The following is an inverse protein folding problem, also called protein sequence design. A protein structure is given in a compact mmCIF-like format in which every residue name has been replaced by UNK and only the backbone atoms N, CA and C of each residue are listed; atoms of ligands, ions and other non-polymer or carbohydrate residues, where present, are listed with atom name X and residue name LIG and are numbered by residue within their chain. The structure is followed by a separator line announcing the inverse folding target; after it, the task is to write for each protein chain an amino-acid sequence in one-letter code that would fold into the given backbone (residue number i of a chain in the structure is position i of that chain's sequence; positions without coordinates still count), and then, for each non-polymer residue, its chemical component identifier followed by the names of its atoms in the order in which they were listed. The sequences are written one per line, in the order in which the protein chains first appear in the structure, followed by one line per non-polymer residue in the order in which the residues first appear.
data_IF_449830900901
#
_entry.id   IF_449830900901
#
_cell.length_a   1.000
_cell.length_b   1.000
_cell.length_c   1.000
_cell.angle_alpha   90.00
_cell.angle_beta   90.00
_cell.angle_gamma   90.00
#
_symmetry.space_group_name_H-M   'P 1'
#
loop_
_entity.id
_entity.type
_entity.pdbx_description
1 polymer ?
#
# COMPACT_ATOMS: atom_id res chain seq x y z
N UNK A 1 -14.08 61.83 50.76
CA UNK A 1 -14.86 60.83 50.34
C UNK A 1 -14.21 59.84 49.81
N UNK A 2 -14.47 58.45 49.41
CA UNK A 2 -13.81 57.48 49.43
C UNK A 2 -13.03 57.51 48.32
N UNK A 3 -12.43 57.12 48.10
CA UNK A 3 -10.82 55.65 48.00
C UNK A 3 -11.30 54.16 47.22
N UNK A 4 -11.84 54.36 45.87
CA UNK A 4 -12.01 52.48 45.56
C UNK A 4 -10.68 51.97 44.33
N UNK A 5 -10.37 51.45 44.99
CA UNK A 5 -9.30 50.63 44.57
C UNK A 5 -10.16 49.47 43.75
N UNK A 6 -9.75 49.02 42.66
CA UNK A 6 -10.09 47.69 41.57
C UNK A 6 -9.10 47.01 41.00
N UNK A 7 -8.97 46.09 42.39
CA UNK A 7 -8.12 44.60 41.75
C UNK A 7 -8.83 44.11 40.65
N UNK A 8 -7.83 43.43 39.61
CA UNK A 8 -7.93 42.34 38.91
C UNK A 8 -8.16 41.16 39.26
N UNK A 9 -9.69 40.80 38.88
CA UNK A 9 -10.06 39.22 39.32
C UNK A 9 -9.03 38.07 38.40
N UNK A 10 -7.65 37.40 39.26
CA UNK A 10 -7.32 36.78 38.59
C UNK A 10 -8.40 35.15 38.64
N UNK A 11 -8.18 34.74 37.72
CA UNK A 11 -9.11 33.11 37.61
C UNK A 11 -8.49 32.41 37.19
N UNK A 12 -7.81 31.56 38.33
CA UNK A 12 -7.14 30.43 38.09
C UNK A 12 -7.29 29.26 37.38
N UNK A 13 -7.45 28.71 36.11
CA UNK A 13 -8.44 28.22 35.63
C UNK A 13 -7.44 26.71 35.88
N UNK A 14 -8.31 25.73 36.83
CA UNK A 14 -7.66 24.40 37.42
C UNK A 14 -7.81 23.28 36.60
N UNK A 15 -7.07 23.23 35.38
CA UNK A 15 -7.31 22.34 34.54
C UNK A 15 -6.69 21.16 35.03
N UNK A 16 -7.97 20.39 35.64
CA UNK A 16 -7.93 18.90 35.94
C UNK A 16 -7.45 18.02 34.88
N UNK A 17 -6.38 16.90 35.27
CA UNK A 17 -5.57 16.31 34.02
C UNK A 17 -6.37 14.96 34.98
N UNK A 18 -7.42 14.78 34.20
CA UNK A 18 -7.93 13.33 34.07
C UNK A 18 -6.82 12.87 33.19
N UNK A 19 -6.32 11.78 33.89
CA UNK A 19 -5.45 10.73 33.45
C UNK A 19 -6.97 9.92 32.88
N UNK A 20 -6.82 9.73 31.35
CA UNK A 20 -7.57 8.48 30.63
C UNK A 20 -6.59 7.04 30.90
N UNK A 21 -7.36 6.18 31.62
CA UNK A 21 -6.85 4.29 31.92
C UNK A 21 -6.69 4.52 30.36
N UNK A 22 -5.38 3.88 30.08
CA UNK A 22 -4.54 3.22 28.79
C UNK A 22 -5.18 2.00 28.65
N UNK A 23 -6.33 1.87 27.78
CA UNK A 23 -6.58 0.71 27.31
C UNK A 23 -5.28 -0.47 26.64
N UNK A 24 -5.39 -1.82 27.98
CA UNK A 24 -4.17 -2.96 27.82
C UNK A 24 -5.00 -3.64 26.69
N UNK A 25 -3.54 -3.54 25.27
CA UNK A 25 -4.00 -4.67 24.23
C UNK A 25 -4.54 -5.71 24.50
N UNK A 26 -6.19 -5.80 24.41
CA UNK A 26 -6.76 -7.58 25.31
C UNK A 26 -5.94 -8.53 24.70
N UNK A 27 -5.95 -9.47 24.63
CA UNK A 27 -5.65 -10.67 24.61
C UNK A 27 -6.22 -11.58 23.39
N UNK A 28 -5.81 -11.47 22.43
CA UNK A 28 -6.19 -12.16 20.98
C UNK A 28 -6.24 -13.66 21.51
N UNK A 29 -7.32 -14.39 21.38
CA UNK A 29 -7.25 -16.15 21.58
C UNK A 29 -6.83 -16.57 19.87
N UNK A 30 -5.72 -17.16 20.30
CA UNK A 30 -5.43 -17.93 18.74
C UNK A 30 -5.95 -18.57 17.91
N UNK A 31 -6.83 -17.67 16.94
CA UNK A 31 -7.25 -18.79 16.17
C UNK A 31 -6.45 -20.16 14.95
N UNK A 32 -6.91 -21.13 14.88
CA UNK A 32 -5.85 -22.16 13.83
C UNK A 32 -6.81 -22.19 12.95
N UNK A 33 -6.40 -21.18 11.71
CA UNK A 33 -6.79 -21.55 10.49
C UNK A 33 -5.47 -21.73 9.71
N UNK A 34 -5.01 -22.71 8.97
CA UNK A 34 -3.79 -22.90 7.99
C UNK A 34 -4.65 -22.75 7.05
N UNK A 35 -5.05 -21.27 6.72
CA UNK A 35 -4.94 -20.57 5.12
C UNK A 35 -3.51 -20.61 4.73
N UNK A 36 -2.65 -20.85 3.34
CA UNK A 36 -1.47 -20.33 3.01
C UNK A 36 -1.67 -19.25 3.13
N UNK A 37 -0.95 -18.31 4.05
CA UNK A 37 -0.94 -16.73 3.71
C UNK A 37 0.79 -16.11 3.20
N UNK A 38 0.21 -16.64 1.79
CA UNK A 38 0.72 -16.24 0.25
C UNK A 38 1.14 -14.21 0.83
N UNK A 39 0.53 -13.69 1.53
CA UNK A 39 1.03 -12.11 1.78
C UNK A 39 2.39 -12.19 2.82
N UNK A 40 2.51 -13.24 3.60
CA UNK A 40 3.33 -13.09 4.65
C UNK A 40 3.91 -14.68 4.11
N UNK A 41 4.68 -15.19 3.37
CA UNK A 41 5.07 -16.27 3.43
C UNK A 41 5.81 -17.08 4.23
N UNK A 42 5.77 -18.15 4.87
CA UNK A 42 6.78 -18.81 5.92
C UNK A 42 7.48 -19.31 5.32
N UNK A 43 8.16 -18.36 6.65
CA UNK A 43 9.51 -18.22 5.97
C UNK A 43 10.03 -16.87 5.23
N UNK A 44 9.36 -15.94 5.24
CA UNK A 44 10.09 -14.47 4.54
C UNK A 44 10.59 -13.64 5.64
N UNK A 45 11.11 -12.52 4.98
CA UNK A 45 12.07 -11.59 5.75
C UNK A 45 11.39 -10.77 6.47
N UNK A 46 9.87 -10.58 6.72
CA UNK A 46 8.93 -9.78 7.64
C UNK A 46 9.33 -10.40 9.18
N UNK A 47 10.33 -12.06 9.24
CA UNK A 47 10.25 -12.65 10.89
C UNK A 47 11.97 -11.86 11.17
N UNK A 48 12.97 -11.81 9.87
CA UNK A 48 14.41 -11.82 10.30
C UNK A 48 14.86 -10.36 10.57
N UNK A 49 15.57 -10.16 11.61
CA UNK A 49 15.74 -8.11 11.90
C UNK A 49 16.67 -8.37 10.82
N UNK A 50 16.78 -7.08 10.07
CA UNK A 50 17.67 -6.47 9.04
C UNK A 50 19.16 -6.65 9.24
N UNK A 51 20.01 -6.56 10.36
CA UNK A 51 20.71 -7.28 10.61
C UNK A 51 21.21 -8.65 10.76
N UNK A 52 19.97 -9.58 10.70
CA UNK A 52 19.99 -10.99 10.34
C UNK A 52 20.20 -11.19 8.69
N UNK A 53 19.00 -10.54 8.28
CA UNK A 53 19.46 -10.43 6.20
C UNK A 53 20.59 -9.74 6.18
N UNK A 54 21.35 -8.97 6.36
CA UNK A 54 22.13 -8.74 5.93
C UNK A 54 23.47 -8.98 5.89
N UNK A 55 23.66 -10.63 7.12
CA UNK A 55 24.87 -11.63 7.37
C UNK A 55 24.63 -12.34 5.94
N UNK A 56 22.90 -12.39 5.31
CA UNK A 56 23.72 -13.36 4.14
C UNK A 56 23.76 -12.84 2.49
N UNK A 57 24.22 -11.58 2.57
CA UNK A 57 24.55 -10.22 1.46
C UNK A 57 26.14 -10.90 1.63
N UNK A 58 26.37 -11.07 0.39
CA UNK A 58 27.91 -10.91 -0.49
C UNK A 58 28.10 -9.69 -0.70
N UNK A 59 29.25 -9.08 -0.46
CA UNK A 59 29.33 -7.64 -0.70
C UNK A 59 30.86 -7.71 -1.77
N UNK A 60 31.21 -7.24 -2.58
CA UNK A 60 32.02 -7.27 -3.36
C UNK A 60 33.01 -6.35 -2.30
N UNK A 61 34.71 -6.40 -2.90
CA UNK A 61 35.48 -5.61 -2.02
C UNK A 61 35.35 -4.32 -1.94
N UNK A 62 35.78 -3.59 -1.53
CA UNK A 62 35.09 -1.85 -1.41
C UNK A 62 33.68 -0.92 -1.43
N UNK A 63 33.07 -2.23 -1.01
CA UNK A 63 31.42 -2.03 -0.89
C UNK A 63 31.08 -2.33 0.20
N UNK A 64 29.77 -1.57 0.65
CA UNK A 64 29.29 -1.31 2.39
C UNK A 64 28.17 -1.68 2.09
N UNK A 65 27.22 -2.43 2.50
CA UNK A 65 25.96 -2.21 3.00
C UNK A 65 25.48 -1.76 4.07
N UNK A 66 24.38 -0.63 3.96
CA UNK A 66 23.96 -0.45 5.25
C UNK A 66 22.20 -0.46 5.32
N UNK A 67 21.60 -0.30 6.36
CA UNK A 67 20.53 -0.45 6.40
C UNK A 67 19.63 1.13 6.12
N UNK A 68 19.22 1.51 5.18
CA UNK A 68 18.20 2.74 5.70
C UNK A 68 17.22 3.03 5.71
N UNK A 69 16.00 1.95 5.43
CA UNK A 69 14.74 1.97 6.12
C UNK A 69 14.05 -0.01 6.00
N UNK A 70 13.34 -0.15 7.08
CA UNK A 70 12.70 -1.28 7.06
C UNK A 70 11.39 -0.95 7.42
N UNK A 71 10.76 -2.29 7.70
CA UNK A 71 9.31 -2.18 8.51
C UNK A 71 9.24 -1.51 10.11
N UNK A 72 8.48 -0.43 10.16
CA UNK A 72 6.96 -0.50 9.86
C UNK A 72 7.37 0.81 8.81
N UNK A 73 8.17 1.28 8.30
CA UNK A 73 8.66 2.78 7.48
C UNK A 73 8.37 2.27 5.44
N UNK A 74 8.44 0.90 5.59
CA UNK A 74 8.02 0.24 4.00
C UNK A 74 7.71 -0.93 4.28
N UNK A 75 6.95 -1.75 3.43
CA UNK A 75 6.55 -3.08 3.12
C UNK A 75 6.28 -3.66 2.06
N UNK A 76 6.52 -4.72 1.51
CA UNK A 76 6.38 -4.98 -0.30
C UNK A 76 6.58 -4.22 -1.50
N UNK A 77 8.13 -3.91 -1.01
CA UNK A 77 8.65 -2.81 -1.93
C UNK A 77 8.79 -3.38 -3.25
N UNK A 78 8.54 -2.93 -4.12
CA UNK A 78 8.73 -3.32 -5.85
C UNK A 78 9.73 -2.63 -6.29
N UNK A 79 9.98 -1.15 -5.78
CA UNK A 79 10.39 -0.10 -6.93
C UNK A 79 10.76 1.31 -5.88
N UNK A 80 11.59 1.63 -6.45
CA UNK A 80 11.44 3.20 -5.37
C UNK A 80 12.46 4.22 -6.28
N UNK A 81 12.53 6.05 -5.71
CA UNK A 81 12.63 6.58 -6.32
C UNK A 81 13.37 7.76 -5.46
N UNK A 82 15.04 8.09 -5.34
CA UNK A 82 15.00 9.46 -4.51
C UNK A 82 14.80 10.54 -5.19
N UNK A 83 14.01 11.83 -4.68
CA UNK A 83 13.89 12.92 -5.19
C UNK A 83 15.37 13.56 -4.72
N UNK A 84 15.19 14.92 -5.30
CA UNK A 84 16.40 16.15 -4.92
C UNK A 84 16.45 16.71 -3.31
N UNK A 85 15.76 15.96 -2.64
CA UNK A 85 16.38 16.29 -0.88
C UNK A 85 16.25 15.28 -0.10
N UNK A 86 16.42 13.79 -1.15
CA UNK A 86 17.05 12.39 -0.22
C UNK A 86 15.72 11.94 0.34
N UNK A 87 14.18 12.02 -0.20
CA UNK A 87 13.36 11.49 0.15
C UNK A 87 13.24 10.34 -0.69
N UNK A 88 12.73 9.00 -0.52
CA UNK A 88 12.54 8.47 -1.15
C UNK A 88 11.06 8.10 -1.59
N UNK A 89 10.28 8.12 -2.74
CA UNK A 89 9.28 7.39 -3.17
C UNK A 89 9.46 6.11 -3.35
N UNK A 90 8.68 5.09 -2.70
CA UNK A 90 8.50 3.75 -2.61
C UNK A 90 7.58 3.14 -2.92
N UNK A 91 7.07 2.63 -3.67
CA UNK A 91 6.23 1.74 -4.50
C UNK A 91 5.90 0.24 -3.74
N UNK A 92 5.03 0.05 -2.45
CA UNK A 92 4.64 -1.31 -2.21
C UNK A 92 3.14 -1.80 -3.07
N UNK A 93 3.33 -3.26 -3.52
CA UNK A 93 1.54 -3.69 -3.84
C UNK A 93 1.35 -4.42 -3.17
N UNK A 94 0.27 -4.42 -2.63
CA UNK A 94 -0.97 -4.90 -2.17
C UNK A 94 -1.79 -6.37 -2.64
N UNK A 95 -1.24 -6.49 -4.05
CA UNK A 95 -1.98 -7.54 -5.02
C UNK A 95 -1.28 -8.71 -5.23
N UNK A 96 -0.31 -8.92 -5.00
CA UNK A 96 1.16 -10.23 -5.16
C UNK A 96 0.04 -11.16 -4.67
N UNK A 97 0.01 -11.95 -6.61
CA UNK A 97 -0.99 -13.16 -6.64
C UNK A 97 -2.35 -13.27 -5.90
N UNK A 98 -2.56 -12.31 -5.91
CA UNK A 98 -4.33 -11.80 -5.35
C UNK A 98 -5.24 -11.23 -7.01
N UNK A 99 -4.96 -9.72 -6.66
CA UNK A 99 -5.93 -9.24 -7.41
C UNK A 99 -5.47 -8.82 -8.62
N UNK A 100 -4.40 -9.45 -9.55
CA UNK A 100 -3.97 -9.36 -10.54
C UNK A 100 -4.33 -10.55 -11.08
N UNK A 101 -5.43 -10.43 -11.78
CA UNK A 101 -6.18 -11.86 -12.54
C UNK A 101 -5.49 -12.66 -13.02
N UNK A 102 -4.85 -13.56 -13.07
CA UNK A 102 -3.99 -14.69 -13.86
C UNK A 102 -5.06 -15.78 -14.46
N UNK A 103 -5.04 -15.36 -15.86
CA UNK A 103 -6.09 -15.95 -16.87
C UNK A 103 -4.70 -17.38 -17.43
N UNK A 104 -3.91 -17.55 -16.50
CA UNK A 104 -3.01 -18.75 -17.31
C UNK A 104 -3.30 -20.21 -17.25
N UNK A 105 -4.08 -20.27 -15.90
CA UNK A 105 -5.18 -21.39 -15.92
C UNK A 105 -6.54 -21.24 -16.61
N UNK A 106 -7.24 -20.45 -17.05
CA UNK A 106 -8.56 -20.18 -17.81
C UNK A 106 -8.13 -20.51 -19.40
N UNK A 107 -7.76 -21.81 -19.34
CA UNK A 107 -7.51 -22.01 -21.12
C UNK A 107 -8.32 -21.40 -22.40
N UNK A 108 -9.95 -21.76 -21.60
CA UNK A 108 -11.04 -21.30 -22.55
C UNK A 108 -11.07 -19.89 -22.83
N UNK A 109 -10.69 -18.88 -21.98
CA UNK A 109 -10.30 -17.36 -22.13
C UNK A 109 -9.75 -16.82 -23.11
N UNK A 110 -7.97 -17.97 -23.36
CA UNK A 110 -7.01 -17.26 -23.92
C UNK A 110 -7.39 -16.83 -25.47
N UNK A 111 -8.40 -16.99 -26.12
CA UNK A 111 -8.71 -16.65 -27.73
C UNK A 111 -9.10 -15.30 -27.54
N UNK A 112 -10.20 -15.32 -26.41
CA UNK A 112 -10.85 -13.98 -26.37
C UNK A 112 -10.07 -12.35 -25.47
N UNK A 113 -9.29 -13.06 -25.08
CA UNK A 113 -8.18 -12.34 -24.18
C UNK A 113 -6.93 -11.39 -25.39
N UNK A 114 -6.50 -13.09 -26.05
CA UNK A 114 -5.75 -11.99 -27.16
C UNK A 114 -6.37 -11.29 -28.47
N UNK A 115 -8.05 -11.61 -28.57
CA UNK A 115 -8.79 -10.53 -29.49
C UNK A 115 -8.58 -9.28 -29.06
N UNK A 116 -8.51 -8.86 -27.79
CA UNK A 116 -8.45 -7.98 -27.07
C UNK A 116 -8.08 -6.47 -27.77
N UNK A 117 -8.81 -5.21 -27.97
CA UNK A 117 -7.98 -3.90 -29.07
C UNK A 117 -7.87 -2.67 -27.54
N UNK A 118 -8.38 -2.90 -27.22
CA UNK A 118 -8.38 -2.00 -25.73
C UNK A 118 -8.13 -2.79 -24.05
N UNK A 119 -7.47 -1.87 -23.04
CA UNK A 119 -7.76 -2.02 -21.99
C UNK A 119 -8.94 -2.26 -21.41
N UNK A 120 -9.79 -1.69 -22.21
CA UNK A 120 -11.42 -1.78 -21.47
C UNK A 120 -12.03 -3.32 -21.86
N UNK A 121 -11.56 -3.69 -23.35
CA UNK A 121 -12.12 -4.80 -23.73
C UNK A 121 -11.81 -5.61 -22.93
N UNK A 122 -10.52 -5.96 -21.94
CA UNK A 122 -10.63 -6.56 -20.88
C UNK A 122 -11.48 -6.32 -19.70
N UNK A 123 -11.71 -5.27 -19.04
CA UNK A 123 -12.40 -4.51 -17.94
C UNK A 123 -13.97 -5.26 -18.34
N UNK A 124 -14.58 -5.14 -19.64
CA UNK A 124 -15.68 -5.54 -20.10
C UNK A 124 -15.51 -7.21 -20.03
N UNK A 125 -14.38 -7.68 -20.62
CA UNK A 125 -14.80 -9.10 -20.03
C UNK A 125 -14.94 -9.71 -18.80
N UNK A 126 -13.89 -9.07 -18.18
CA UNK A 126 -14.14 -9.35 -16.48
C UNK A 126 -15.46 -9.18 -16.02
N UNK A 127 -16.07 -8.15 -15.71
CA UNK A 127 -17.35 -7.76 -15.68
C UNK A 127 -18.14 -8.77 -15.64
N UNK A 128 -18.17 -9.52 -17.25
CA UNK A 128 -19.19 -10.46 -17.64
C UNK A 128 -18.81 -12.22 -17.33
N UNK A 129 -16.90 -11.90 -17.23
CA UNK A 129 -16.84 -13.51 -16.94
C UNK A 129 -16.33 -13.88 -15.72
N UNK A 130 -15.71 -12.92 -14.86
CA UNK A 130 -15.32 -13.14 -13.58
C UNK A 130 -16.40 -13.20 -12.58
N UNK A 131 -17.53 -14.25 -12.81
CA UNK A 131 -18.38 -13.95 -11.91
C UNK A 131 -18.78 -15.59 -11.48
N UNK A 132 -19.21 -16.11 -9.92
CA UNK A 132 -19.41 -17.17 -9.73
C UNK A 132 -20.28 -18.07 -10.38
N UNK A 133 -21.57 -17.01 -11.26
CA UNK A 133 -22.42 -17.19 -12.13
C UNK A 133 -21.91 -18.09 -13.32
N UNK A 134 -20.51 -17.75 -14.00
CA UNK A 134 -19.93 -18.29 -15.29
C UNK A 134 -19.36 -20.06 -14.40
N UNK A 135 -19.60 -21.15 -15.26
CA UNK A 135 -19.46 -21.79 -15.23
C UNK A 135 -17.66 -22.36 -15.66
N UNK A 136 -17.50 -22.09 -16.87
CA UNK A 136 -15.72 -21.77 -16.83
C UNK A 136 -14.99 -21.09 -15.51
N UNK A 137 -15.36 -19.77 -15.23
CA UNK A 137 -14.50 -19.09 -14.04
C UNK A 137 -14.87 -19.93 -12.63
N UNK A 138 -15.88 -20.78 -12.26
CA UNK A 138 -15.85 -21.61 -11.12
C UNK A 138 -15.46 -22.77 -11.54
N UNK A 139 -15.24 -23.47 -12.51
CA UNK A 139 -14.65 -25.00 -12.89
C UNK A 139 -13.03 -24.98 -12.45
N UNK A 140 -12.47 -23.38 -13.05
CA UNK A 140 -11.44 -23.20 -13.11
C UNK A 140 -10.67 -22.69 -11.84
N UNK A 141 -11.61 -21.95 -11.11
CA UNK A 141 -10.87 -21.71 -9.75
C UNK A 141 -11.34 -22.63 -8.74
N UNK A 142 -12.16 -23.91 -8.96
CA UNK A 142 -12.20 -24.79 -8.18
C UNK A 142 -10.63 -25.90 -8.41
N UNK A 143 -10.07 -25.82 -9.06
CA UNK A 143 -8.51 -26.63 -9.70
C UNK A 143 -7.93 -26.16 -9.55
N UNK A 144 -7.64 -24.54 -8.79
CA UNK A 144 -6.39 -23.86 -8.45
C UNK A 144 -5.48 -24.16 -7.10
N UNK A 145 -4.75 -24.38 -7.26
CA UNK A 145 -3.52 -25.39 -5.96
C UNK A 145 -3.05 -24.68 -4.95
N UNK A 146 -2.94 -23.15 -5.31
CA UNK A 146 -2.12 -21.87 -4.65
C UNK A 146 -2.62 -20.33 -5.48
N UNK A 147 -2.45 -19.64 -4.42
CA UNK A 147 -2.87 -18.21 -5.00
C UNK A 147 -4.14 -18.27 -5.20
N UNK A 148 -5.46 -17.57 -4.75
CA UNK A 148 -6.93 -17.87 -5.24
C UNK A 148 -8.11 -16.52 -5.00
N UNK A 149 -8.48 -16.83 -6.16
CA UNK A 149 -9.15 -15.68 -6.09
C UNK A 149 -10.43 -16.12 -4.79
N UNK A 150 -11.12 -14.85 -3.95
CA UNK A 150 -11.33 -14.83 -3.03
C UNK A 150 -12.19 -13.61 -3.01
N UNK A 151 -13.76 -13.68 -1.77
CA UNK A 151 -14.78 -12.95 -1.64
C UNK A 151 -13.47 -11.72 -0.65
N UNK A 152 -12.75 -10.60 -1.54
CA UNK A 152 -11.87 -9.65 -1.22
C UNK A 152 -13.14 -8.53 -0.09
N UNK A 153 -14.13 -8.32 -1.10
CA UNK A 153 -15.15 -7.22 -0.65
C UNK A 153 -15.59 -7.30 0.71
N UNK A 154 -15.92 -8.74 0.85
CA UNK A 154 -16.84 -9.55 1.76
C UNK A 154 -18.38 -9.36 1.52
N UNK A 155 -18.53 -9.20 0.09
CA UNK A 155 -19.96 -8.73 -0.53
C UNK A 155 -20.63 -10.43 -0.34
N UNK A 156 -20.17 -11.36 0.13
CA UNK A 156 -20.89 -12.44 -0.05
C UNK A 156 -20.63 -13.27 -1.83
N UNK A 157 -20.28 -12.79 -2.76
CA UNK A 157 -20.01 -13.07 -3.94
C UNK A 157 -18.91 -13.51 -4.41
N UNK A 158 -18.64 -14.10 -5.24
CA UNK A 158 -16.99 -14.14 -5.77
C UNK A 158 -17.74 -13.51 -7.61
N UNK A 159 -17.17 -12.33 -7.59
CA UNK A 159 -17.07 -11.21 -8.99
C UNK A 159 -16.04 -10.56 -9.04
N UNK A 160 -16.28 -9.40 -10.49
CA UNK A 160 -15.04 -9.07 -10.81
C UNK A 160 -14.30 -8.13 -9.22
N UNK A 161 -15.44 -7.23 -8.68
CA UNK A 161 -15.41 -6.29 -7.83
C UNK A 161 -14.27 -6.92 -6.57
N UNK A 162 -14.10 -7.83 -6.41
CA UNK A 162 -12.72 -8.11 -6.02
C UNK A 162 -11.53 -8.30 -6.42
N UNK A 163 -11.54 -7.54 -7.30
CA UNK A 163 -9.81 -7.37 -8.09
C UNK A 163 -9.95 -5.76 -7.95
N UNK A 164 -10.80 -5.43 -7.02
CA UNK A 164 -10.50 -3.83 -7.07
C UNK A 164 -10.60 -3.38 -5.77
N UNK A 165 -10.65 -4.50 -4.37
CA UNK A 165 -10.07 -4.16 -3.20
C UNK A 165 -9.01 -3.72 -3.05
N UNK A 166 -7.80 -4.45 -2.87
CA UNK A 166 -6.50 -4.11 -3.12
C UNK A 166 -5.59 -3.47 -3.80
N UNK A 167 -5.05 -2.59 -3.84
CA UNK A 167 -4.60 -1.21 -4.24
C UNK A 167 -2.83 -1.34 -4.14
N UNK A 168 -2.51 -0.29 -5.21
CA UNK A 168 -0.89 -0.16 -4.84
C UNK A 168 -0.95 0.87 -4.94
N UNK A 169 0.30 1.53 -3.83
CA UNK A 169 0.45 2.91 -3.24
C UNK A 169 1.86 2.95 -3.37
N UNK A 170 2.07 4.32 -3.60
CA UNK A 170 3.88 5.12 -3.43
C UNK A 170 3.47 5.51 -1.55
N UNK A 171 4.89 5.16 -1.06
CA UNK A 171 5.17 5.80 0.14
C UNK A 171 6.12 6.45 0.10
N UNK A 172 5.98 8.07 0.82
CA UNK A 172 7.10 8.69 0.88
C UNK A 172 7.91 8.59 1.76
N UNK A 173 9.19 8.19 2.12
CA UNK A 173 9.80 8.21 3.38
C UNK A 173 10.90 8.47 3.43
N UNK A 174 11.24 9.38 4.52
CA UNK A 174 12.40 9.81 4.44
C UNK A 174 13.25 9.64 6.07
N UNK A 175 14.28 10.82 5.94
CA UNK A 175 15.47 11.08 7.08
C UNK A 175 15.25 12.37 8.08
N UNK A 176 14.30 12.64 8.81
CA UNK A 176 14.15 14.04 9.26
C UNK A 176 15.02 13.92 10.40
N UNK A 177 16.26 13.74 10.68
CA UNK A 177 17.13 13.66 11.68
C UNK A 177 18.70 14.18 11.10
N UNK A 178 18.98 13.49 9.58
CA UNK A 178 19.83 13.61 9.05
C UNK A 178 20.99 12.30 9.49
N UNK A 179 20.70 11.79 10.22
CA UNK A 179 20.97 10.62 10.99
C UNK A 179 21.59 9.46 9.85
N UNK A 180 21.47 9.57 8.43
CA UNK A 180 21.99 8.53 7.45
C UNK A 180 20.67 7.34 7.66
N UNK A 181 19.69 7.37 8.24
CA UNK A 181 18.64 6.58 8.42
C UNK A 181 17.41 7.14 8.36
N UNK A 182 16.50 6.28 7.21
CA UNK A 182 14.96 6.74 7.52
C UNK A 182 14.18 6.65 8.79
N UNK A 183 13.57 7.73 9.16
CA UNK A 183 12.52 7.53 10.54
C UNK A 183 11.25 7.78 9.99
N UNK A 184 10.63 8.73 9.23
CA UNK A 184 9.49 8.85 8.65
C UNK A 184 9.16 8.56 7.80
N UNK A 185 7.56 7.88 7.42
CA UNK A 185 7.33 7.34 6.18
C UNK A 185 6.08 7.90 6.49
N UNK A 186 4.85 8.45 4.70
CA UNK A 186 3.56 8.55 5.09
C UNK A 186 3.21 8.14 3.33
N UNK A 187 1.92 7.62 3.14
CA UNK A 187 1.02 7.23 2.48
C UNK A 187 1.18 8.74 1.01
N UNK A 188 1.96 8.51 0.29
CA UNK A 188 2.00 9.49 -0.93
C UNK A 188 0.99 9.44 -1.60
N UNK A 189 0.32 8.63 -2.02
CA UNK A 189 -0.56 8.56 -3.09
C UNK A 189 -0.86 6.61 -3.14
N UNK A 190 -2.63 6.62 -2.80
CA UNK A 190 -3.13 5.33 -2.59
C UNK A 190 -4.56 4.99 -4.01
N UNK A 191 -5.11 4.32 -4.11
CA UNK A 191 -6.71 3.81 -4.82
C UNK A 191 -6.56 3.72 -6.11
N UNK A 192 -4.81 2.89 -6.62
CA UNK A 192 -4.99 2.06 -8.03
C UNK A 192 -5.37 0.93 -8.00
N UNK A 193 -6.50 1.02 -8.01
CA UNK A 193 -7.13 -0.56 -7.75
C UNK A 193 -8.14 -1.26 -8.65
N UNK A 194 -7.76 -0.35 -9.93
CA UNK A 194 -9.38 -0.99 -10.85
C UNK A 194 -9.06 -2.38 -11.31
N UNK A 195 -9.91 -2.91 -11.88
CA UNK A 195 -9.72 -4.31 -12.26
C UNK A 195 -8.77 -4.67 -13.50
N UNK A 196 -8.67 -4.11 -13.84
CA UNK A 196 -7.02 -3.90 -14.94
C UNK A 196 -6.29 -3.23 -14.44
N UNK A 197 -6.07 -2.91 -13.58
CA UNK A 197 -4.39 -2.54 -12.55
C UNK A 197 -3.99 -3.44 -12.31
N UNK A 198 -2.74 -3.73 -12.50
CA UNK A 198 -1.60 -4.41 -12.61
C UNK A 198 -0.72 -3.96 -11.63
N UNK A 199 0.22 -4.96 -11.18
CA UNK A 199 1.14 -4.46 -10.15
C UNK A 199 1.83 -3.51 -10.77
N UNK A 200 2.41 -2.31 -9.39
CA UNK A 200 2.56 -1.00 -9.73
C UNK A 200 4.17 -1.56 -9.84
N UNK A 201 4.93 -1.17 -10.81
CA UNK A 201 6.65 -1.46 -11.17
C UNK A 201 7.49 -0.43 -11.13
N UNK A 202 6.97 0.72 -11.30
CA UNK A 202 7.88 1.87 -11.46
C UNK A 202 7.52 3.10 -10.97
N UNK A 203 8.22 3.93 -10.71
CA UNK A 203 8.19 5.46 -9.68
C UNK A 203 9.45 6.37 -10.17
N UNK A 204 9.54 7.78 -10.79
CA UNK A 204 10.99 8.32 -11.20
C UNK A 204 9.96 9.56 -10.16
N UNK A 205 11.01 10.09 -9.10
CA UNK A 205 10.78 11.03 -8.74
C UNK A 205 11.91 12.32 -9.34
N UNK A 206 11.59 13.29 -10.29
CA UNK A 206 12.09 14.07 -10.71
C UNK A 206 11.63 15.71 -10.88
N UNK A 207 13.00 16.33 -10.42
CA UNK A 207 12.42 17.88 -10.58
C UNK A 207 11.26 18.42 -9.97
N UNK A 208 10.78 18.02 -8.95
CA UNK A 208 9.37 18.74 -7.73
C UNK A 208 8.40 17.17 -8.31
N UNK A 209 8.46 16.21 -9.55
CA UNK A 209 7.60 15.59 -9.97
C UNK A 209 7.61 14.53 -9.58
N UNK A 210 6.70 13.65 -9.51
CA UNK A 210 6.44 11.69 -9.42
C UNK A 210 6.12 11.13 -10.40
N UNK A 211 6.60 10.34 -11.46
CA UNK A 211 5.51 9.79 -12.47
C UNK A 211 5.64 8.22 -11.83
N UNK A 212 4.72 7.98 -12.17
CA UNK A 212 4.37 6.35 -11.56
C UNK A 212 3.46 5.13 -12.38
N UNK A 213 4.03 4.46 -12.60
CA UNK A 213 3.38 3.11 -13.73
C UNK A 213 2.99 2.45 -13.01
N UNK A 214 1.28 2.40 -13.12
CA UNK A 214 0.57 1.03 -12.55
C UNK A 214 -0.08 0.52 -13.81
N UNK A 215 0.54 -0.57 -14.51
CA UNK A 215 -0.43 -0.95 -15.89
C UNK A 215 -1.76 -0.84 -16.09
N UNK A 216 -2.73 0.12 -16.63
CA UNK A 216 -1.87 0.00 -18.03
C UNK A 216 -1.45 1.73 -18.18
N UNK A 217 -2.03 2.18 -16.69
CA UNK A 217 -1.48 3.42 -16.86
C UNK A 217 -0.44 4.41 -16.47
N UNK A 218 -0.14 5.18 -16.66
CA UNK A 218 0.98 6.35 -16.28
C UNK A 218 0.35 7.45 -15.98
N UNK A 219 0.71 7.84 -14.67
CA UNK A 219 0.28 8.71 -13.60
C UNK A 219 1.43 9.83 -13.58
N UNK A 220 1.09 11.02 -13.20
CA UNK A 220 2.10 12.19 -13.08
C UNK A 220 1.39 12.76 -11.98
N UNK A 221 2.04 12.99 -10.54
CA UNK A 221 1.93 13.81 -9.78
C UNK A 221 2.86 15.44 -9.83
N UNK A 222 2.01 16.57 -10.00
CA UNK A 222 2.54 17.64 -9.87
C UNK A 222 2.77 18.57 -8.72
N UNK A 223 4.05 18.97 -8.30
CA UNK A 223 4.60 19.59 -7.31
C UNK A 223 3.53 20.37 -6.88
N UNK A 224 2.63 21.16 -7.26
CA UNK A 224 1.84 22.33 -7.46
C UNK A 224 0.44 21.39 -6.48
N UNK A 225 0.25 20.48 -6.92
CA UNK A 225 -0.86 19.51 -6.26
C UNK A 225 -0.53 18.96 -4.91
N UNK A 226 0.74 18.91 -4.43
CA UNK A 226 1.42 18.39 -3.34
C UNK A 226 2.11 19.00 -2.21
N UNK A 227 2.50 20.80 -2.73
CA UNK A 227 2.54 21.28 -1.71
C UNK A 227 3.16 20.90 -0.08
N UNK A 228 3.94 20.37 0.32
CA UNK A 228 4.31 20.77 1.74
C UNK A 228 3.88 21.72 1.90
N UNK A 229 3.18 22.54 2.22
CA UNK A 229 2.28 23.37 3.52
C UNK A 229 2.74 22.53 4.07
N UNK A 230 3.14 23.59 5.23
CA UNK A 230 3.08 23.38 6.86
C UNK A 230 1.84 23.18 7.36
N UNK A 231 0.60 23.35 6.67
CA UNK A 231 -0.93 23.17 6.83
C UNK A 231 -1.75 23.10 5.83
N UNK A 232 -2.49 22.19 6.10
CA UNK A 232 -3.73 22.11 5.66
C UNK A 232 -3.80 20.99 4.80
N UNK A 233 -5.71 20.17 4.58
CA UNK A 233 -6.18 19.52 4.09
C UNK A 233 -6.33 19.26 2.50
N UNK A 234 -6.13 17.73 1.88
CA UNK A 234 -6.39 17.18 0.69
C UNK A 234 -7.47 17.80 -0.11
N UNK A 235 -7.50 18.29 -1.61
CA UNK A 235 -8.64 18.33 -2.15
C UNK A 235 -9.51 17.59 -2.40
N UNK A 236 -10.95 17.64 -3.00
CA UNK A 236 -11.84 16.40 -3.22
C UNK A 236 -12.13 16.67 -4.65
N UNK A 237 -12.11 15.20 -5.08
CA UNK A 237 -12.46 14.91 -6.55
C UNK A 237 -13.41 15.63 -7.32
N UNK A 238 -13.19 15.95 -8.45
CA UNK A 238 -13.30 16.43 -9.77
C UNK A 238 -13.67 15.30 -10.82
#
# INVERSE_FOLDING_TARGET
MFFRCLLPLVTVLFCGAMALPAAEPGKVAPSKAKTTDDKTPANVSAADSPDTAKKRLVVAPGLKVDLWAAEPLIENVVNFSFDEQGRAYVVETGRRRTSVFDIRSYRDWVDADLSFRTPWDRAAFFKTNVSQDNAVFMRQLGSAKQGGFRDFNQDGRLDWRDLEVESERIKLVWDSTGSGVADKSAVFADGFNTSISGVAAGVLARRGEVYFTSIPDVWRFKSSEFGVSSSGSAPGSA
#
